data_IF_628830386600
#
_entry.id   IF_628830386600
#
_cell.length_a   1.000
_cell.length_b   1.000
_cell.length_c   1.000
_cell.angle_alpha   90.00
_cell.angle_beta   90.00
_cell.angle_gamma   90.00
#
_symmetry.space_group_name_H-M   'P 1'
#
loop_
_entity.id
_entity.type
_entity.pdbx_description
1 polymer ?
#
# COMPACT_ATOMS: atom_id res chain seq x y z
N UNK A 1 12.12 -54.57 12.82
CA UNK A 1 11.86 -53.95 14.08
C UNK A 1 10.45 -52.83 14.06
N UNK A 2 9.45 -53.29 14.19
CA UNK A 2 8.93 -51.81 13.85
C UNK A 2 8.58 -50.38 15.73
N UNK A 3 9.36 -49.63 15.13
CA UNK A 3 9.81 -48.96 16.63
C UNK A 3 8.08 -48.18 16.14
N UNK A 4 7.18 -47.63 16.92
CA UNK A 4 6.33 -47.25 17.82
C UNK A 4 6.41 -46.45 18.78
N UNK A 5 6.16 -45.35 18.02
CA UNK A 5 7.14 -43.81 18.50
C UNK A 5 5.34 -43.53 19.57
N UNK A 6 5.63 -43.82 20.27
CA UNK A 6 4.43 -43.30 21.70
C UNK A 6 4.18 -42.11 21.84
N UNK A 7 4.00 -41.34 21.74
CA UNK A 7 3.99 -39.76 21.83
C UNK A 7 2.97 -39.38 23.44
N UNK A 8 3.53 -39.84 24.44
CA UNK A 8 1.99 -39.63 25.47
C UNK A 8 2.55 -38.18 25.93
N UNK A 9 0.83 -37.52 25.42
CA UNK A 9 0.47 -36.35 25.47
C UNK A 9 0.03 -36.00 27.13
N UNK A 10 0.32 -36.19 27.75
CA UNK A 10 0.45 -35.84 29.33
C UNK A 10 -0.66 -34.77 29.09
N UNK A 11 -1.70 -34.27 29.69
CA UNK A 11 -2.19 -32.88 30.05
C UNK A 11 -1.22 -31.57 30.43
N UNK A 12 -0.07 -32.26 31.59
CA UNK A 12 0.60 -31.36 31.81
C UNK A 12 1.81 -30.63 30.87
N UNK A 13 2.05 -31.71 29.89
CA UNK A 13 2.98 -31.58 28.44
C UNK A 13 2.02 -30.79 27.78
N UNK A 14 0.90 -30.66 27.43
CA UNK A 14 0.32 -30.47 26.56
C UNK A 14 0.34 -28.84 27.35
N UNK A 15 0.16 -28.57 28.44
CA UNK A 15 -0.44 -26.82 28.90
C UNK A 15 1.36 -26.15 28.86
N UNK A 16 2.33 -26.71 28.66
CA UNK A 16 3.18 -26.45 29.08
C UNK A 16 3.93 -26.28 27.61
N UNK A 17 3.58 -26.92 26.81
CA UNK A 17 3.40 -26.77 24.61
C UNK A 17 2.43 -25.26 24.30
N UNK A 18 1.20 -25.60 24.89
CA UNK A 18 0.57 -24.42 24.22
C UNK A 18 0.79 -22.92 25.23
N UNK A 19 1.42 -23.01 26.48
CA UNK A 19 1.49 -22.17 27.25
C UNK A 19 3.10 -21.40 27.12
N UNK A 20 3.85 -21.89 26.67
CA UNK A 20 5.15 -21.60 25.76
C UNK A 20 4.92 -21.15 24.60
N UNK A 21 4.29 -22.04 23.21
CA UNK A 21 3.38 -21.24 22.01
C UNK A 21 3.13 -19.74 22.58
N UNK A 22 1.98 -19.56 23.56
CA UNK A 22 1.48 -18.28 23.38
C UNK A 22 2.31 -17.37 23.95
N UNK A 23 3.06 -17.47 24.74
CA UNK A 23 4.73 -16.35 24.73
C UNK A 23 4.94 -16.17 23.68
N UNK A 24 5.43 -16.76 22.52
CA UNK A 24 5.92 -16.42 21.51
C UNK A 24 4.88 -15.86 20.51
N UNK A 25 4.01 -16.21 20.24
CA UNK A 25 2.74 -15.20 19.84
C UNK A 25 3.00 -14.15 20.38
N UNK A 26 3.36 -13.38 20.97
CA UNK A 26 3.11 -12.17 21.41
C UNK A 26 4.36 -11.28 21.37
N UNK A 27 5.60 -11.64 20.85
CA UNK A 27 6.84 -11.22 20.24
C UNK A 27 6.35 -10.44 18.51
N UNK A 28 5.03 -10.95 18.17
CA UNK A 28 4.62 -10.60 17.00
C UNK A 28 3.84 -9.45 16.49
N UNK A 29 3.72 -8.70 18.36
CA UNK A 29 2.85 -7.62 17.95
C UNK A 29 3.56 -6.51 16.84
N UNK A 30 3.20 -5.89 16.16
CA UNK A 30 3.76 -5.04 14.44
C UNK A 30 3.67 -3.95 15.74
N UNK A 31 5.17 -3.64 15.93
CA UNK A 31 5.41 -1.66 16.68
C UNK A 31 4.56 -0.87 15.92
N UNK A 32 4.03 0.25 16.58
CA UNK A 32 3.01 1.25 15.69
C UNK A 32 4.30 1.80 15.31
N UNK A 33 4.37 1.89 13.82
CA UNK A 33 5.27 2.84 13.24
C UNK A 33 5.15 4.34 13.31
N UNK A 34 5.82 5.15 14.42
CA UNK A 34 5.94 6.43 14.40
C UNK A 34 6.37 7.15 13.30
N UNK A 35 5.63 7.76 11.99
CA UNK A 35 6.71 8.19 10.98
C UNK A 35 7.80 9.92 11.72
N UNK A 36 8.24 9.55 12.85
CA UNK A 36 8.65 10.50 13.49
C UNK A 36 10.40 11.03 13.22
N UNK A 37 10.62 11.69 12.20
CA UNK A 37 12.22 12.38 12.25
C UNK A 37 12.17 13.75 13.10
N UNK A 38 13.06 14.19 13.48
CA UNK A 38 13.42 15.23 14.11
C UNK A 38 12.57 16.72 13.41
N UNK A 39 12.24 16.42 12.07
CA UNK A 39 11.89 18.01 11.00
C UNK A 39 10.74 17.06 10.29
N UNK A 40 9.79 17.96 10.37
CA UNK A 40 8.50 17.48 9.73
C UNK A 40 8.49 18.71 8.37
N UNK A 41 7.75 17.77 7.75
CA UNK A 41 7.35 18.55 6.13
C UNK A 41 6.26 18.86 6.09
N UNK A 42 5.55 19.34 5.34
CA UNK A 42 3.99 19.06 4.88
C UNK A 42 4.15 19.71 3.25
N UNK A 43 3.49 18.96 2.40
CA UNK A 43 2.94 19.39 1.04
C UNK A 43 1.67 20.64 1.00
N UNK A 44 1.71 21.97 0.93
CA UNK A 44 0.34 22.70 0.44
C UNK A 44 0.02 22.40 -1.05
N UNK A 45 -1.41 22.41 -1.16
CA UNK A 45 -2.14 22.08 -2.68
C UNK A 45 -2.90 23.33 -2.21
N UNK A 46 -2.69 24.31 -2.98
CA UNK A 46 -4.24 25.30 -3.06
C UNK A 46 -4.74 24.97 -4.40
N UNK A 47 -6.27 24.63 -3.82
CA UNK A 47 -7.38 23.75 -5.34
C UNK A 47 -7.84 25.07 -6.26
N UNK A 48 -7.51 26.17 -5.49
CA UNK A 48 -8.13 27.72 -6.08
C UNK A 48 -6.82 27.72 -7.72
N UNK A 49 -5.81 27.02 -7.39
CA UNK A 49 -4.61 27.51 -8.43
C UNK A 49 -4.71 25.97 -9.55
N UNK A 50 -4.84 24.80 -9.13
CA UNK A 50 -5.06 23.90 -10.13
C UNK A 50 -5.75 23.96 -10.83
N UNK A 51 -5.68 24.10 -12.32
CA UNK A 51 -6.32 23.80 -13.65
C UNK A 51 -6.75 22.68 -14.80
N UNK A 52 -5.93 21.56 -13.14
CA UNK A 52 -6.13 20.55 -13.94
C UNK A 52 -5.12 20.22 -14.95
N UNK A 53 -4.21 20.95 -15.92
CA UNK A 53 -3.13 21.15 -16.55
C UNK A 53 -3.89 20.41 -17.93
N UNK A 54 -5.39 20.99 -18.18
CA UNK A 54 -5.85 20.67 -19.38
C UNK A 54 -5.26 20.95 -20.80
N UNK A 55 -4.35 21.84 -20.78
CA UNK A 55 -3.69 21.42 -22.14
C UNK A 55 -2.29 20.69 -22.53
N UNK A 56 -2.76 19.62 -21.56
CA UNK A 56 -1.81 18.32 -21.75
C UNK A 56 -2.78 17.16 -21.54
N UNK A 57 -1.78 15.90 -22.15
CA UNK A 57 -2.56 14.67 -22.08
C UNK A 57 -2.53 13.97 -20.51
N UNK A 58 -1.24 14.79 -19.98
CA UNK A 58 -1.36 13.54 -18.24
C UNK A 58 -1.07 15.03 -18.17
N UNK A 59 -1.71 15.47 -16.56
CA UNK A 59 -1.46 16.61 -16.14
C UNK A 59 0.65 16.55 -15.70
N UNK A 60 0.91 17.90 -15.09
CA UNK A 60 2.40 18.06 -15.12
C UNK A 60 2.75 17.18 -13.83
N UNK A 61 2.03 17.10 -12.57
CA UNK A 61 2.77 16.99 -11.20
C UNK A 61 2.20 14.89 -11.71
N UNK A 62 1.51 14.75 -12.22
CA UNK A 62 1.38 12.90 -12.82
C UNK A 62 2.50 12.54 -13.60
N UNK A 63 2.53 13.04 -14.33
CA UNK A 63 3.96 13.01 -15.38
C UNK A 63 5.30 13.38 -14.43
N UNK A 64 5.77 13.97 -13.86
CA UNK A 64 6.77 14.49 -12.79
C UNK A 64 7.22 13.41 -12.37
N UNK A 65 5.52 12.95 -11.35
CA UNK A 65 5.46 11.89 -10.51
C UNK A 65 5.70 10.78 -10.58
N UNK A 66 5.88 10.11 -11.88
CA UNK A 66 6.12 8.97 -12.92
C UNK A 66 7.45 8.63 -13.06
N UNK A 67 7.68 9.94 -13.11
CA UNK A 67 9.11 10.21 -14.22
C UNK A 67 9.94 9.71 -12.78
N UNK A 68 10.26 10.44 -11.71
CA UNK A 68 10.95 10.02 -10.55
C UNK A 68 10.44 9.00 -10.13
N UNK A 69 9.96 8.20 -10.11
CA UNK A 69 9.48 6.57 -9.62
C UNK A 69 9.60 5.77 -10.28
N UNK A 70 9.77 5.93 -11.44
CA UNK A 70 9.68 5.15 -12.71
C UNK A 70 10.59 4.01 -12.74
N UNK A 71 12.05 4.08 -11.61
CA UNK A 71 13.18 3.57 -11.45
C UNK A 71 12.83 2.31 -10.20
N UNK A 72 11.78 2.85 -9.27
CA UNK A 72 12.02 2.79 -7.54
C UNK A 72 10.65 0.92 -7.78
N UNK A 73 9.85 1.53 -9.19
CA UNK A 73 8.70 0.10 -9.25
C UNK A 73 9.73 -0.91 -9.64
N UNK A 74 9.50 -2.00 -8.83
CA UNK A 74 10.13 -3.41 -8.84
C UNK A 74 9.48 -4.37 -10.60
N UNK A 75 10.40 -4.63 -11.57
CA UNK A 75 9.82 -5.19 -12.39
C UNK A 75 9.03 -6.17 -12.09
N UNK A 76 7.26 -6.54 -12.20
CA UNK A 76 6.91 -7.57 -12.07
C UNK A 76 7.39 -9.15 -12.55
N UNK A 77 7.50 -10.29 -12.03
CA UNK A 77 8.05 -11.33 -12.27
C UNK A 77 6.54 -12.18 -13.00
N UNK A 78 6.86 -12.88 -14.11
CA UNK A 78 6.19 -13.45 -14.69
C UNK A 78 5.45 -14.85 -13.95
N UNK A 79 3.78 -15.36 -13.69
CA UNK A 79 3.83 -15.80 -12.88
C UNK A 79 2.77 -15.55 -11.46
N UNK A 80 2.39 -14.10 -11.34
CA UNK A 80 2.10 -14.08 -9.87
C UNK A 80 0.99 -14.94 -9.31
N UNK A 81 1.40 -15.53 -8.22
CA UNK A 81 1.02 -16.45 -7.01
C UNK A 81 -0.33 -16.09 -6.95
N UNK A 82 -1.50 -16.91 -7.21
CA UNK A 82 -2.77 -16.25 -6.52
C UNK A 82 -2.96 -16.33 -5.28
N UNK A 83 -3.77 -14.87 -4.55
CA UNK A 83 -3.82 -14.82 -3.32
C UNK A 83 -4.91 -15.46 -2.98
N UNK A 84 -5.20 -15.98 -1.90
CA UNK A 84 -6.06 -16.13 -0.61
C UNK A 84 -6.42 -15.76 0.21
N UNK A 85 -7.37 -15.58 0.80
CA UNK A 85 -8.59 -15.73 0.10
C UNK A 85 -9.49 -15.51 -1.00
N UNK A 86 -8.37 -14.33 -1.15
CA UNK A 86 -9.32 -13.29 -2.51
C UNK A 86 -8.51 -13.64 -3.79
N UNK A 87 -9.32 -14.48 -4.43
CA UNK A 87 -8.21 -15.52 -5.93
C UNK A 87 -8.17 -13.75 -6.87
N UNK A 88 -8.56 -12.74 -6.54
CA UNK A 88 -8.59 -12.01 -7.67
C UNK A 88 -6.23 -11.47 -8.01
N UNK A 89 -6.00 -11.87 -8.98
CA UNK A 89 -4.62 -11.55 -8.87
C UNK A 89 -4.78 -9.65 -9.97
N UNK A 90 -4.31 -8.86 -9.03
CA UNK A 90 -4.50 -6.82 -9.40
C UNK A 90 -2.94 -6.95 -10.11
N UNK A 91 -3.19 -7.45 -11.26
CA UNK A 91 -1.76 -7.41 -12.43
C UNK A 91 -1.90 -5.75 -13.17
N UNK A 92 -1.28 -5.21 -12.48
CA UNK A 92 -0.76 -3.48 -13.48
C UNK A 92 0.18 -3.26 -14.28
N UNK A 93 1.01 -4.72 -14.55
CA UNK A 93 2.34 -4.61 -15.25
C UNK A 93 2.01 -3.99 -16.63
N UNK A 94 1.07 -4.60 -17.18
CA UNK A 94 0.46 -4.12 -18.62
C UNK A 94 0.00 -2.68 -18.58
N UNK A 95 -0.69 -2.25 -17.61
CA UNK A 95 -1.52 -0.89 -17.49
C UNK A 95 -0.56 -0.01 -17.05
N UNK A 96 0.65 0.44 -17.47
CA UNK A 96 1.45 1.41 -16.89
C UNK A 96 1.01 2.40 -16.80
N UNK A 97 0.43 3.29 -18.21
CA UNK A 97 -0.01 4.16 -18.79
C UNK A 97 -1.16 4.51 -18.15
N UNK A 98 -1.68 3.66 -17.41
CA UNK A 98 -2.98 4.67 -16.80
C UNK A 98 -2.82 5.71 -15.62
N UNK A 99 -2.95 6.52 -15.65
CA UNK A 99 -2.87 8.10 -15.13
C UNK A 99 -3.99 8.73 -14.45
N UNK A 100 -5.61 8.09 -14.47
CA UNK A 100 -6.02 8.83 -14.20
C UNK A 100 -6.44 8.00 -12.63
N UNK A 101 -6.03 7.37 -12.00
CA UNK A 101 -6.19 6.70 -11.16
C UNK A 101 -4.97 6.34 -10.25
N UNK A 102 -4.88 5.94 -9.19
CA UNK A 102 -3.73 5.62 -8.02
C UNK A 102 -3.40 4.11 -8.60
N UNK A 103 -2.51 3.79 -9.05
CA UNK A 103 -2.17 2.37 -9.62
C UNK A 103 -0.42 1.99 -8.96
N UNK A 104 0.00 0.87 -8.61
CA UNK A 104 1.26 0.26 -8.34
C UNK A 104 2.55 1.18 -9.32
N UNK A 105 1.85 2.22 -10.35
CA UNK A 105 2.53 2.95 -11.25
C UNK A 105 2.35 4.26 -11.33
N UNK A 106 1.18 4.79 -10.61
CA UNK A 106 0.63 5.85 -10.55
C UNK A 106 0.53 5.95 -9.11
N UNK A 107 1.31 7.46 -8.64
CA UNK A 107 1.26 7.94 -6.89
C UNK A 107 0.18 9.06 -6.74
N UNK A 108 -0.03 9.42 -7.44
CA UNK A 108 -0.85 10.87 -8.02
C UNK A 108 -1.42 10.66 -9.37
N UNK A 109 -2.98 11.04 -8.96
CA UNK A 109 -3.86 11.76 -10.30
C UNK A 109 -4.67 12.77 -10.05
N UNK A 110 -4.93 13.34 -11.37
CA UNK A 110 -5.99 14.75 -10.63
C UNK A 110 -7.54 14.49 -11.00
N UNK A 111 -8.54 14.51 -9.61
CA UNK A 111 -9.58 13.96 -9.76
C UNK A 111 -10.33 15.81 -10.02
N UNK A 112 -11.29 15.55 -11.39
CA UNK A 112 -11.98 16.19 -11.43
C UNK A 112 -13.43 15.93 -11.01
N UNK A 113 -13.93 17.55 -10.12
CA UNK A 113 -15.22 17.23 -9.56
C UNK A 113 -15.84 18.81 -9.90
N UNK A 114 -17.35 18.17 -10.21
CA UNK A 114 -17.95 19.32 -10.47
C UNK A 114 -18.65 19.52 -9.29
N UNK A 115 -19.16 20.90 -8.63
CA UNK A 115 -19.73 21.63 -7.96
C UNK A 115 -20.07 22.60 -7.95
N UNK A 116 -21.40 23.02 -7.59
CA UNK A 116 -22.58 24.27 -8.32
C UNK A 116 -22.10 24.64 -8.94
N UNK A 117 -21.59 23.89 -10.20
CA UNK A 117 -21.51 24.89 -11.30
C UNK A 117 -20.25 25.32 -11.42
N UNK A 118 -19.04 24.81 -10.66
CA UNK A 118 -17.89 25.23 -10.82
C UNK A 118 -17.05 23.45 -10.83
N UNK A 119 -16.28 23.46 -11.62
CA UNK A 119 -14.94 22.57 -11.50
C UNK A 119 -14.03 22.80 -10.92
N UNK A 120 -13.56 21.97 -10.14
CA UNK A 120 -12.40 21.86 -9.26
C UNK A 120 -11.67 20.78 -9.82
N UNK A 121 -10.24 20.70 -10.03
CA UNK A 121 -9.15 19.68 -9.92
C UNK A 121 -8.51 19.61 -8.96
N UNK A 122 -8.72 17.99 -7.76
CA UNK A 122 -8.00 17.99 -6.71
C UNK A 122 -6.95 16.62 -7.28
N UNK A 123 -5.41 16.71 -6.89
CA UNK A 123 -4.67 16.12 -7.28
C UNK A 123 -4.64 15.30 -5.70
N UNK A 124 -5.08 13.86 -6.18
CA UNK A 124 -5.52 12.78 -4.97
C UNK A 124 -3.83 11.80 -4.84
N UNK A 125 -3.87 11.94 -4.08
CA UNK A 125 -2.45 11.03 -3.70
C UNK A 125 -2.53 10.71 -2.19
N UNK A 126 -1.73 9.99 -1.88
CA UNK A 126 -1.47 9.79 -0.25
C UNK A 126 -0.97 10.70 0.63
N UNK A 127 -1.87 11.53 1.53
CA UNK A 127 -1.52 12.18 2.80
C UNK A 127 -0.59 12.52 3.68
N UNK A 128 0.05 11.43 3.98
CA UNK A 128 1.17 11.17 5.19
C UNK A 128 0.56 11.59 6.08
N UNK A 129 -0.31 11.34 6.25
CA UNK A 129 -1.17 11.10 8.17
C UNK A 129 -0.38 11.02 9.22
N UNK A 130 -0.31 11.63 9.95
CA UNK A 130 0.79 11.64 11.29
C UNK A 130 0.38 10.52 11.91
N UNK A 131 -1.29 10.02 11.68
CA UNK A 131 -1.35 8.67 12.47
C UNK A 131 -2.22 8.02 11.65
N UNK A 132 -1.42 7.21 10.77
CA UNK A 132 -2.00 6.31 9.72
C UNK A 132 -3.14 5.07 10.09
N UNK A 133 -4.35 5.01 9.90
CA UNK A 133 -5.08 4.00 9.93
C UNK A 133 -4.44 2.77 9.65
#
# INVERSE_FOLDING_TARGET
MKQDNDFNLSRRSFLKITGGAAALASVSLPGTSFAATDQQVATLIDLNLCDGCTDRQIPACVSACKAINKDKIPTIVENIPEPWPRKTIEDWSKKKEVFNRLTPYNFIYVHQAQIEGKTLFVPRRCMHCDNPA
#
